data_IF_278504303685
#
_entry.id   IF_278504303685
#
_cell.length_a   1.000
_cell.length_b   1.000
_cell.length_c   1.000
_cell.angle_alpha   90.00
_cell.angle_beta   90.00
_cell.angle_gamma   90.00
#
_symmetry.space_group_name_H-M   'P 1'
#
loop_
_entity.id
_entity.type
_entity.pdbx_description
1 polymer ?
#
# COMPACT_ATOMS: atom_id res chain seq x y z
N UNK A 1 -6.21 -2.75 -14.12
CA UNK A 1 -6.17 -3.49 -14.09
C UNK A 1 -6.89 -4.51 -12.76
N UNK A 2 -7.58 -5.65 -13.32
CA UNK A 2 -8.82 -5.97 -12.36
C UNK A 2 -8.55 -7.77 -12.20
N UNK A 3 -8.61 -7.65 -10.90
CA UNK A 3 -8.57 -8.88 -10.32
C UNK A 3 -9.74 -9.84 -10.26
N UNK A 4 -9.63 -11.17 -9.93
CA UNK A 4 -10.36 -12.15 -9.63
C UNK A 4 -11.15 -11.89 -8.73
N UNK A 5 -10.42 -11.26 -7.60
CA UNK A 5 -11.35 -11.23 -6.56
C UNK A 5 -11.71 -9.54 -6.20
N UNK A 6 -12.08 -9.19 -7.54
CA UNK A 6 -12.94 -7.73 -7.78
C UNK A 6 -11.66 -6.66 -7.18
N UNK A 7 -11.29 -6.68 -6.73
CA UNK A 7 -9.68 -5.29 -6.45
C UNK A 7 -9.52 -5.51 -7.97
N UNK A 8 -9.25 -3.10 -7.76
CA UNK A 8 -8.67 -2.95 -8.58
C UNK A 8 -7.57 -2.19 -8.82
N UNK A 9 -6.10 -2.50 -9.91
CA UNK A 9 -5.24 -1.47 -9.72
C UNK A 9 -5.21 -0.47 -10.79
N UNK A 10 -5.03 0.76 -10.24
CA UNK A 10 -5.10 2.02 -11.57
C UNK A 10 -3.91 2.44 -11.25
N UNK A 11 -3.18 2.12 -12.16
CA UNK A 11 -1.58 2.92 -12.37
C UNK A 11 -0.92 3.74 -13.18
N UNK A 12 -0.13 4.92 -12.78
CA UNK A 12 0.26 5.99 -13.84
C UNK A 12 1.60 5.69 -13.80
N UNK A 13 2.66 5.76 -14.66
CA UNK A 13 3.46 5.69 -14.81
C UNK A 13 4.25 7.43 -15.54
N UNK A 14 4.96 8.06 -15.65
CA UNK A 14 5.45 8.65 -16.56
C UNK A 14 7.30 9.16 -16.41
N UNK A 15 7.80 8.78 -17.67
CA UNK A 15 9.56 9.62 -17.74
C UNK A 15 9.59 11.16 -18.13
N UNK A 16 8.45 11.79 -18.39
CA UNK A 16 8.30 13.45 -18.70
C UNK A 16 8.32 14.36 -18.08
N UNK A 17 7.75 13.62 -16.77
CA UNK A 17 6.98 14.17 -15.35
C UNK A 17 8.00 15.20 -14.61
N UNK A 18 7.85 16.40 -14.79
CA UNK A 18 8.72 17.62 -14.20
C UNK A 18 9.05 17.17 -12.41
N UNK A 19 7.93 16.60 -12.12
CA UNK A 19 8.48 16.24 -10.40
C UNK A 19 8.46 14.61 -10.43
N UNK A 20 9.41 14.29 -9.57
CA UNK A 20 9.56 12.88 -8.84
C UNK A 20 8.27 12.58 -7.87
N UNK A 21 7.17 11.63 -8.57
CA UNK A 21 6.42 11.34 -7.23
C UNK A 21 6.68 10.05 -7.47
N UNK A 22 6.65 9.29 -5.88
CA UNK A 22 6.39 7.59 -5.94
C UNK A 22 5.05 7.69 -4.75
N UNK A 23 3.68 7.74 -5.35
CA UNK A 23 2.28 7.41 -4.64
C UNK A 23 1.96 6.27 -4.33
N UNK A 24 1.84 5.33 -3.64
CA UNK A 24 0.55 4.21 -3.78
C UNK A 24 -0.47 4.77 -2.91
N UNK A 25 -1.56 4.49 -2.99
CA UNK A 25 -3.20 4.44 -2.76
C UNK A 25 -3.57 3.43 -2.42
N UNK A 26 -3.89 3.13 -1.12
CA UNK A 26 -4.93 1.36 -0.88
C UNK A 26 -6.19 2.62 -0.64
N UNK A 27 -7.41 1.88 -0.53
CA UNK A 27 -9.03 1.84 -0.39
C UNK A 27 -9.08 0.53 -0.01
N UNK A 28 -9.59 0.75 1.55
CA UNK A 28 -10.46 -0.61 2.31
C UNK A 28 -11.75 0.21 2.72
N UNK A 29 -12.39 -1.02 3.17
CA UNK A 29 -13.59 -0.81 3.16
C UNK A 29 -13.91 0.39 4.42
N UNK A 30 -13.07 0.30 5.48
CA UNK A 30 -12.59 0.83 6.71
C UNK A 30 -11.39 2.00 7.32
N UNK A 31 -10.56 1.58 5.72
CA UNK A 31 -9.28 2.16 5.71
C UNK A 31 -8.88 2.84 4.38
N UNK A 32 -8.23 3.91 4.60
CA UNK A 32 -7.20 4.69 3.26
C UNK A 32 -6.14 4.97 4.17
N UNK A 33 -5.24 4.30 2.92
CA UNK A 33 -3.70 4.35 3.28
C UNK A 33 -2.97 4.97 2.35
N UNK A 34 -2.17 6.10 2.53
CA UNK A 34 -1.34 6.66 1.73
C UNK A 34 0.13 6.28 1.72
N UNK A 35 1.44 6.00 0.95
CA UNK A 35 2.63 5.97 1.10
C UNK A 35 3.06 6.80 0.13
N UNK A 36 3.85 7.79 0.40
CA UNK A 36 4.58 8.56 0.15
C UNK A 36 6.33 7.82 -0.06
N UNK A 37 6.71 6.51 -1.02
CA UNK A 37 8.17 6.44 -0.87
C UNK A 37 9.50 7.57 -1.56
N UNK A 38 8.78 8.98 -1.82
CA UNK A 38 9.59 9.47 -1.91
C UNK A 38 10.45 10.42 -0.80
N UNK A 39 9.45 10.38 -0.18
CA UNK A 39 9.39 11.36 1.29
C UNK A 39 9.47 10.18 3.03
N UNK A 40 9.33 9.13 2.19
CA UNK A 40 9.15 8.07 3.33
C UNK A 40 8.02 7.99 4.33
N UNK A 41 7.08 8.62 4.11
CA UNK A 41 5.73 9.33 4.86
C UNK A 41 4.64 8.40 4.37
N UNK A 42 4.20 7.72 5.34
CA UNK A 42 2.75 6.97 5.68
C UNK A 42 1.60 7.68 5.95
N UNK A 43 0.60 7.62 5.75
CA UNK A 43 -0.62 8.24 6.36
C UNK A 43 -2.14 6.94 6.21
N UNK A 44 -2.45 7.17 7.75
CA UNK A 44 -3.40 5.86 7.32
C UNK A 44 -4.62 6.35 8.10
N UNK A 45 -5.96 6.36 7.37
CA UNK A 45 -7.13 6.84 8.15
C UNK A 45 -7.75 5.93 7.98
N UNK A 46 -8.47 5.71 9.13
CA UNK A 46 -9.32 4.58 9.59
C UNK A 46 -10.63 5.20 9.81
N UNK A 47 -11.71 4.48 9.88
CA UNK A 47 -13.07 4.42 9.76
C UNK A 47 -13.19 3.38 10.71
N UNK A 48 -13.53 3.76 11.99
CA UNK A 48 -15.15 2.79 12.79
C UNK A 48 -16.00 3.30 13.32
N UNK A 49 -16.86 2.36 13.58
CA UNK A 49 -18.24 2.78 14.39
C UNK A 49 -18.21 3.35 15.28
N UNK A 50 -18.80 4.52 15.63
CA UNK A 50 -18.76 4.82 17.42
C UNK A 50 -19.31 3.72 18.02
N UNK A 51 -18.26 3.05 19.35
CA UNK A 51 -18.39 2.47 20.63
C UNK A 51 -18.43 3.91 21.61
N UNK A 52 -19.28 3.32 22.54
CA UNK A 52 -19.66 4.34 23.76
C UNK A 52 -18.06 4.42 24.23
N UNK A 53 -17.13 4.02 24.04
CA UNK A 53 -15.68 4.31 24.70
C UNK A 53 -14.94 5.72 24.21
N UNK A 54 -15.20 6.80 24.62
CA UNK A 54 -14.87 7.40 24.32
C UNK A 54 -13.26 7.44 24.36
N UNK A 55 -12.50 8.00 23.17
CA UNK A 55 -11.28 8.63 22.60
C UNK A 55 -11.71 10.04 23.21
N UNK A 56 -10.81 10.72 23.62
CA UNK A 56 -11.06 12.37 24.12
C UNK A 56 -10.92 13.01 22.71
N UNK A 57 -11.89 13.41 22.39
CA UNK A 57 -12.38 14.85 21.19
C UNK A 57 -12.12 13.52 19.52
N UNK A 58 -13.14 12.57 19.33
CA UNK A 58 -13.42 11.92 18.20
C UNK A 58 -13.40 12.91 17.00
N UNK A 59 -12.70 13.23 16.22
CA UNK A 59 -13.29 13.34 14.97
C UNK A 59 -14.41 12.62 14.30
N UNK A 60 -15.67 12.85 14.19
CA UNK A 60 -16.88 12.32 13.72
C UNK A 60 -17.14 12.95 12.29
N UNK A 61 -16.95 11.86 11.61
CA UNK A 61 -17.96 12.29 10.17
C UNK A 61 -19.47 11.72 10.12
N UNK A 62 -20.48 11.92 9.85
CA UNK A 62 -21.66 11.97 9.10
C UNK A 62 -21.79 11.91 7.62
N UNK A 63 -22.24 10.75 7.31
CA UNK A 63 -22.87 10.63 6.21
C UNK A 63 -24.28 11.10 5.65
N UNK A 64 -24.24 11.09 4.76
CA UNK A 64 -25.46 11.89 4.20
C UNK A 64 -27.08 11.13 4.63
N UNK A 65 -26.61 10.21 5.14
CA UNK A 65 -27.68 8.78 5.76
C UNK A 65 -28.04 8.96 7.43
N UNK A 66 -26.72 10.18 8.27
CA UNK A 66 -27.15 9.94 9.23
C UNK A 66 -25.91 9.12 9.73
N UNK A 67 -25.32 8.77 9.33
CA UNK A 67 -24.92 7.07 9.82
C UNK A 67 -23.35 8.25 10.56
N UNK A 68 -23.16 8.09 11.18
CA UNK A 68 -21.89 8.88 12.28
C UNK A 68 -20.55 7.84 12.08
N UNK A 69 -19.62 7.62 11.70
CA UNK A 69 -18.29 6.77 12.08
C UNK A 69 -17.42 7.61 12.50
N UNK A 70 -16.56 6.84 13.24
CA UNK A 70 -15.16 7.46 13.99
C UNK A 70 -13.88 7.63 12.99
N UNK A 71 -13.40 8.77 12.65
CA UNK A 71 -11.86 8.53 11.83
C UNK A 71 -10.37 8.56 13.30
N UNK A 72 -9.81 7.78 13.04
CA UNK A 72 -8.56 7.69 13.84
C UNK A 72 -7.54 7.99 12.75
N UNK A 73 -6.73 8.44 13.18
CA UNK A 73 -5.03 8.80 12.18
C UNK A 73 -4.11 8.26 13.02
N UNK A 74 -3.64 7.17 12.00
CA UNK A 74 -1.94 6.67 12.61
C UNK A 74 -1.11 6.68 11.26
N UNK A 75 0.03 7.33 11.70
CA UNK A 75 1.15 8.03 10.91
C UNK A 75 2.42 7.06 11.79
N UNK A 76 2.24 5.96 11.04
CA UNK A 76 3.71 4.70 11.57
C UNK A 76 4.92 5.79 11.45
N UNK A 77 5.85 5.67 12.69
CA UNK A 77 7.27 5.52 12.46
C UNK A 77 7.98 4.70 11.08
N UNK A 78 8.38 5.34 10.54
CA UNK A 78 9.12 4.74 9.14
C UNK A 78 10.75 4.66 10.06
N UNK A 79 11.09 3.30 9.96
CA UNK A 79 13.01 3.29 10.02
C UNK A 79 13.35 3.09 8.87
N UNK A 80 14.76 4.11 9.24
CA UNK A 80 15.61 3.93 7.63
C UNK A 80 16.18 3.29 8.00
N UNK A 81 16.16 2.29 6.69
CA UNK A 81 17.00 1.28 5.78
C UNK A 81 17.76 1.43 4.66
N UNK A 82 18.29 0.87 4.26
CA UNK A 82 18.96 0.15 2.94
C UNK A 82 18.44 -0.93 2.49
N UNK A 83 17.31 -0.47 1.74
CA UNK A 83 16.45 -1.42 1.01
C UNK A 83 17.42 -2.49 -0.15
N UNK A 84 18.54 -2.28 -0.34
CA UNK A 84 19.20 -3.46 -1.24
C UNK A 84 19.48 -4.04 -0.38
N UNK A 85 20.25 -3.50 0.43
CA UNK A 85 21.15 -4.31 1.33
C UNK A 85 19.62 -5.52 2.36
N UNK A 86 18.41 -5.40 2.69
CA UNK A 86 17.40 -5.99 3.41
C UNK A 86 17.38 -6.91 2.61
N UNK A 87 17.39 -6.40 0.94
CA UNK A 87 17.36 -7.15 0.17
C UNK A 87 17.58 -8.41 -0.07
N UNK A 88 19.08 -8.40 -0.20
CA UNK A 88 20.39 -9.26 -0.35
C UNK A 88 20.32 -10.02 0.86
N UNK A 89 20.05 -9.33 2.05
CA UNK A 89 20.47 -10.49 3.28
C UNK A 89 19.10 -11.07 3.25
N UNK A 90 17.82 -10.47 2.98
CA UNK A 90 16.29 -11.83 2.72
C UNK A 90 17.07 -13.17 2.20
N UNK A 91 18.00 -12.30 0.78
CA UNK A 91 17.89 -13.64 -0.22
C UNK A 91 18.88 -14.51 0.61
N UNK A 92 19.87 -14.13 1.18
CA UNK A 92 21.10 -15.04 2.01
C UNK A 92 20.44 -15.82 2.98
N UNK A 93 19.75 -14.96 3.51
CA UNK A 93 19.16 -15.66 5.29
C UNK A 93 18.01 -17.23 4.29
N UNK A 94 17.49 -16.98 3.20
CA UNK A 94 16.61 -17.75 2.67
C UNK A 94 17.64 -19.20 2.06
N UNK A 95 18.63 -18.72 1.44
CA UNK A 95 19.63 -19.93 0.95
C UNK A 95 20.08 -20.73 2.28
N UNK A 96 20.83 -19.94 3.04
CA UNK A 96 21.20 -20.35 4.54
C UNK A 96 20.14 -21.23 5.35
N UNK A 97 18.99 -20.88 5.29
CA UNK A 97 17.86 -21.37 6.26
C UNK A 97 17.24 -22.49 5.05
N UNK A 98 17.35 -22.53 3.80
CA UNK A 98 16.60 -23.40 2.47
C UNK A 98 14.82 -23.10 2.77
N UNK A 99 15.26 -21.42 2.60
CA UNK A 99 13.49 -21.24 2.85
C UNK A 99 13.30 -20.72 1.35
N UNK A 100 11.88 -20.77 1.44
CA UNK A 100 11.39 -20.14 0.00
C UNK A 100 11.24 -18.45 0.28
N UNK A 101 12.42 -17.45 -0.72
CA UNK A 101 12.14 -16.58 -0.62
C UNK A 101 11.33 -15.67 -0.80
N UNK A 102 11.35 -14.05 -0.06
CA UNK A 102 10.23 -13.07 -0.18
C UNK A 102 9.33 -12.95 -1.57
N UNK A 103 10.46 -13.16 -2.57
CA UNK A 103 10.02 -12.83 -3.91
C UNK A 103 10.52 -13.69 -4.51
N UNK A 104 9.36 -15.10 -5.17
CA UNK A 104 10.03 -16.20 -6.35
C UNK A 104 10.25 -15.97 -7.59
N UNK A 105 10.94 -17.16 -8.24
CA UNK A 105 10.70 -16.65 -9.76
C UNK A 105 9.36 -17.07 -10.29
N UNK A 106 8.08 -17.30 -9.68
CA UNK A 106 7.00 -17.40 -9.78
C UNK A 106 6.22 -16.22 -10.22
N UNK A 107 6.83 -14.91 -8.89
CA UNK A 107 6.19 -13.95 -8.39
C UNK A 107 6.77 -13.00 -9.21
N UNK A 108 8.01 -13.19 -9.80
CA UNK A 108 8.49 -12.37 -10.73
C UNK A 108 8.25 -12.47 -12.20
N UNK A 109 7.63 -13.77 -12.80
CA UNK A 109 7.40 -14.00 -14.09
C UNK A 109 5.75 -13.51 -13.91
N UNK A 110 4.80 -13.59 -12.75
CA UNK A 110 3.63 -13.60 -13.30
C UNK A 110 3.98 -11.52 -13.48
N UNK A 111 4.32 -11.07 -12.31
CA UNK A 111 4.33 -9.64 -12.75
C UNK A 111 5.16 -9.53 -14.00
N UNK A 112 5.62 -10.08 -14.46
CA UNK A 112 6.47 -9.48 -15.87
C UNK A 112 5.52 -9.99 -17.15
N UNK A 113 5.04 -11.16 -17.34
CA UNK A 113 3.77 -11.27 -18.18
C UNK A 113 2.63 -9.95 -18.17
N UNK A 114 2.16 -9.85 -16.90
CA UNK A 114 1.14 -8.92 -16.79
C UNK A 114 1.87 -7.28 -17.21
N UNK A 115 2.92 -7.00 -17.27
CA UNK A 115 3.72 -5.69 -17.71
C UNK A 115 3.96 -5.91 -19.00
N UNK A 116 3.99 -7.14 -19.72
CA UNK A 116 3.98 -7.46 -20.88
C UNK A 116 2.28 -7.03 -21.91
N UNK A 117 0.80 -7.57 -21.32
CA UNK A 117 -0.26 -7.68 -21.27
C UNK A 117 -0.57 -6.03 -21.46
N UNK A 118 -0.05 -5.43 -20.36
CA UNK A 118 0.18 -3.30 -20.40
C UNK A 118 0.61 -3.24 -21.71
N UNK A 119 1.63 -3.68 -22.31
CA UNK A 119 2.69 -2.95 -23.51
C UNK A 119 1.73 -3.20 -24.67
N UNK A 120 1.06 -4.27 -24.76
CA UNK A 120 0.71 -4.71 -25.97
C UNK A 120 -0.82 -4.19 -25.90
N UNK A 121 -1.38 -3.56 -24.76
CA UNK A 121 -2.52 -3.34 -24.94
C UNK A 121 -2.70 -1.23 -25.50
N UNK A 122 -1.54 -0.83 -25.81
CA UNK A 122 -1.28 0.42 -26.24
C UNK A 122 -1.07 0.54 -27.43
#
# INVERSE_FOLDING_TARGET
IEFENGCVANLTSSRISMKNMRKSRFFQKDAYISIDFLTKDVEIVKMKDLTNKTAEMPMILENAEGIKKQIFFENPIIKKSNAILDELESFAISINNKSRPIVTLNDATEALIVAHKIIDSY
#
